data_IF_812530830690
#
_entry.id   IF_812530830690
#
_cell.length_a   1.000
_cell.length_b   1.000
_cell.length_c   1.000
_cell.angle_alpha   90.00
_cell.angle_beta   90.00
_cell.angle_gamma   90.00
#
_symmetry.space_group_name_H-M   'P 1'
#
loop_
_entity.id
_entity.type
_entity.pdbx_description
1 polymer ?
#
# COMPACT_ATOMS: atom_id res chain seq x y z
N UNK A 1 -5.59 16.63 14.84
CA UNK A 1 -6.19 16.26 13.28
C UNK A 1 -5.00 15.54 12.12
N UNK A 2 -4.44 15.09 12.86
CA UNK A 2 -3.30 14.65 12.23
C UNK A 2 -3.85 12.94 11.77
N UNK A 3 -4.94 12.20 12.45
CA UNK A 3 -5.36 11.05 12.72
C UNK A 3 -6.42 10.74 11.29
N UNK A 4 -6.96 12.06 11.29
CA UNK A 4 -8.13 11.87 10.08
C UNK A 4 -7.33 11.70 8.69
N UNK A 5 -6.50 12.45 8.52
CA UNK A 5 -6.10 12.39 7.41
C UNK A 5 -5.30 10.87 6.95
N UNK A 6 -4.99 10.15 8.16
CA UNK A 6 -3.98 8.93 7.64
C UNK A 6 -5.16 7.80 7.18
N UNK A 7 -6.50 8.18 7.89
CA UNK A 7 -7.86 7.42 7.67
C UNK A 7 -8.41 7.43 6.51
N UNK A 8 -8.27 8.23 5.90
CA UNK A 8 -8.43 8.84 4.28
C UNK A 8 -8.07 8.21 3.31
N UNK A 9 -6.53 8.88 3.68
CA UNK A 9 -5.40 7.99 2.66
C UNK A 9 -5.64 6.30 2.59
N UNK A 10 -5.72 5.88 3.60
CA UNK A 10 -5.90 4.01 4.25
C UNK A 10 -7.15 3.86 3.56
N UNK A 11 -8.59 4.24 3.93
CA UNK A 11 -9.59 3.89 3.19
C UNK A 11 -10.19 4.22 1.22
N UNK A 12 -9.04 5.14 1.40
CA UNK A 12 -9.21 5.23 -0.18
C UNK A 12 -8.30 4.48 -0.71
N UNK A 13 -6.99 4.01 -0.47
CA UNK A 13 -6.08 3.00 -0.77
C UNK A 13 -6.60 1.28 -0.70
N UNK A 14 -7.71 1.28 0.66
CA UNK A 14 -8.93 -0.14 0.16
C UNK A 14 -9.55 0.06 -0.50
N UNK A 15 -10.18 1.22 -1.25
CA UNK A 15 -11.15 1.07 -2.22
C UNK A 15 -10.24 0.94 -3.65
N UNK A 16 -9.22 1.15 -3.73
CA UNK A 16 -8.63 1.08 -4.85
C UNK A 16 -7.64 -0.65 -4.80
N UNK A 17 -7.36 -1.09 -3.98
CA UNK A 17 -7.12 -2.51 -3.99
C UNK A 17 -8.27 -3.10 -4.06
N UNK A 18 -9.36 -2.63 -3.59
CA UNK A 18 -10.31 -3.64 -4.21
C UNK A 18 -10.86 -3.36 -5.60
N UNK A 19 -11.03 -2.33 -5.96
CA UNK A 19 -10.85 -1.99 -7.29
C UNK A 19 -9.88 -2.68 -8.33
N UNK A 20 -8.47 -2.74 -8.01
CA UNK A 20 -7.69 -3.41 -8.47
C UNK A 20 -7.94 -4.83 -8.62
N UNK A 21 -8.42 -5.49 -7.33
CA UNK A 21 -8.98 -7.07 -7.64
C UNK A 21 -10.06 -7.30 -8.26
N UNK A 22 -11.12 -6.38 -8.10
CA UNK A 22 -12.34 -6.49 -8.93
C UNK A 22 -11.86 -6.40 -10.18
N UNK A 23 -11.03 -5.82 -11.10
CA UNK A 23 -10.64 -5.30 -12.64
C UNK A 23 -9.95 -6.64 -13.06
N UNK A 24 -8.59 -7.38 -11.77
CA UNK A 24 -8.10 -8.57 -12.47
C UNK A 24 -8.82 -9.36 -12.39
N UNK A 25 -10.07 -9.30 -12.03
CA UNK A 25 -10.79 -10.90 -12.14
C UNK A 25 -11.73 -10.52 -13.88
N UNK A 26 -12.51 -9.38 -13.68
CA UNK A 26 -12.70 -9.11 -14.82
C UNK A 26 -12.04 -9.51 -16.11
N UNK A 27 -10.77 -9.05 -16.10
CA UNK A 27 -10.24 -8.95 -17.12
C UNK A 27 -9.31 -10.05 -17.12
N UNK A 28 -9.34 -11.49 -15.93
CA UNK A 28 -8.35 -12.73 -16.45
C UNK A 28 -9.56 -13.69 -17.41
N UNK A 29 -10.89 -13.21 -16.98
CA UNK A 29 -12.42 -14.23 -17.81
C UNK A 29 -11.82 -13.25 -19.16
N UNK A 30 -12.17 -11.93 -19.08
CA UNK A 30 -11.41 -11.32 -20.33
C UNK A 30 -10.51 -12.25 -21.41
N UNK A 31 -9.60 -11.97 -20.98
CA UNK A 31 -8.51 -12.53 -21.34
C UNK A 31 -8.84 -13.91 -22.32
N UNK A 32 -9.59 -14.78 -20.86
CA UNK A 32 -9.74 -16.09 -21.46
C UNK A 32 -10.59 -16.53 -22.45
N UNK A 33 -11.36 -15.54 -22.50
CA UNK A 33 -12.34 -15.62 -23.63
C UNK A 33 -12.26 -15.02 -25.26
N UNK A 34 -11.18 -14.03 -25.09
CA UNK A 34 -11.23 -13.14 -26.26
C UNK A 34 -9.74 -13.67 -26.72
N UNK A 35 -8.44 -13.75 -25.83
CA UNK A 35 -7.22 -14.09 -26.49
C UNK A 35 -6.71 -15.56 -26.66
N UNK A 36 -7.76 -16.19 -26.06
CA UNK A 36 -7.80 -17.49 -26.54
C UNK A 36 -6.42 -18.33 -26.24
N UNK A 37 -5.49 -17.98 -25.17
CA UNK A 37 -4.16 -18.24 -24.63
C UNK A 37 -3.52 -19.60 -24.99
N UNK A 38 -5.06 -20.49 -24.23
CA UNK A 38 -5.10 -21.93 -24.23
C UNK A 38 -6.05 -22.05 -25.24
N UNK A 39 -6.21 -23.05 -25.85
CA UNK A 39 -7.48 -23.21 -26.82
C UNK A 39 -8.35 -24.00 -25.63
N UNK A 40 -9.89 -23.29 -26.13
CA UNK A 40 -10.94 -23.66 -25.44
C UNK A 40 -11.43 -25.16 -25.69
N UNK A 41 -10.86 -26.03 -24.45
CA UNK A 41 -11.63 -27.45 -25.20
C UNK A 41 -12.86 -27.45 -25.45
N UNK A 42 -13.10 -28.03 -26.54
CA UNK A 42 -14.18 -28.00 -27.24
C UNK A 42 -15.38 -28.49 -26.55
N UNK A 43 -15.36 -29.56 -25.56
CA UNK A 43 -16.22 -30.04 -24.68
C UNK A 43 -17.01 -29.05 -23.33
N UNK A 44 -15.71 -28.30 -22.77
CA UNK A 44 -16.36 -27.41 -21.67
C UNK A 44 -16.88 -26.80 -22.37
N UNK A 45 -16.82 -25.81 -23.38
CA UNK A 45 -17.72 -24.67 -23.70
C UNK A 45 -17.13 -22.74 -23.22
N UNK A 46 -17.20 -22.08 -23.53
CA UNK A 46 -17.15 -20.82 -22.98
C UNK A 46 -17.54 -20.42 -21.33
N UNK A 47 -16.83 -20.39 -20.41
CA UNK A 47 -17.50 -20.42 -19.51
C UNK A 47 -18.48 -19.37 -19.25
N UNK A 48 -20.10 -19.54 -18.24
CA UNK A 48 -20.75 -18.42 -18.35
C UNK A 48 -20.42 -17.36 -17.64
N UNK A 49 -20.42 -16.31 -18.79
CA UNK A 49 -20.26 -14.90 -17.21
C UNK A 49 -21.19 -14.66 -16.13
N UNK A 50 -22.35 -15.28 -16.23
CA UNK A 50 -22.99 -15.14 -14.69
C UNK A 50 -22.39 -15.42 -13.43
N UNK A 51 -21.84 -16.50 -14.04
CA UNK A 51 -21.21 -17.51 -12.67
C UNK A 51 -19.57 -16.72 -12.66
N UNK A 52 -19.38 -15.62 -12.81
CA UNK A 52 -17.96 -15.30 -12.24
C UNK A 52 -18.45 -13.94 -11.99
N UNK A 53 -19.55 -13.23 -13.02
CA UNK A 53 -19.84 -12.11 -12.09
C UNK A 53 -20.46 -12.16 -10.66
N UNK A 54 -21.11 -13.58 -10.56
CA UNK A 54 -21.67 -13.69 -9.21
C UNK A 54 -20.98 -14.22 -7.87
N UNK A 55 -19.64 -14.70 -8.47
CA UNK A 55 -18.34 -14.39 -7.81
C UNK A 55 -17.51 -13.85 -7.17
N UNK A 56 -17.79 -12.33 -7.74
CA UNK A 56 -17.15 -10.78 -7.26
C UNK A 56 -17.27 -10.34 -5.74
N UNK A 57 -18.40 -10.73 -5.23
CA UNK A 57 -18.47 -10.22 -3.88
C UNK A 57 -18.12 -11.26 -2.91
N UNK A 58 -18.05 -12.38 -3.56
CA UNK A 58 -17.25 -13.50 -2.74
C UNK A 58 -15.75 -13.07 -2.55
N UNK A 59 -15.47 -13.32 -3.88
CA UNK A 59 -13.90 -12.58 -4.49
C UNK A 59 -12.99 -11.59 -3.22
N UNK A 60 -13.97 -10.57 -3.66
CA UNK A 60 -13.56 -8.81 -3.21
C UNK A 60 -13.27 -9.43 -1.33
N UNK A 61 -14.81 -9.76 -1.23
CA UNK A 61 -14.83 -10.25 0.58
C UNK A 61 -13.43 -10.96 1.17
N UNK A 62 -13.60 -12.40 0.37
CA UNK A 62 -11.93 -12.93 0.71
C UNK A 62 -10.68 -12.40 0.77
N UNK A 63 -10.60 -11.73 -0.30
CA UNK A 63 -9.51 -10.74 -0.29
C UNK A 63 -9.19 -9.83 0.24
N UNK A 64 -10.17 -8.95 0.65
CA UNK A 64 -10.25 -8.02 1.70
C UNK A 64 -10.07 -8.27 3.39
N UNK A 65 -10.39 -9.42 3.53
CA UNK A 65 -10.33 -10.13 4.61
C UNK A 65 -8.56 -10.78 4.85
N UNK A 66 -8.07 -11.45 3.77
CA UNK A 66 -6.80 -11.72 3.65
C UNK A 66 -5.59 -10.33 3.63
N UNK A 67 -6.02 -9.50 3.13
CA UNK A 67 -5.18 -8.46 3.35
C UNK A 67 -5.30 -7.42 4.77
N UNK A 68 -6.73 -7.83 5.48
CA UNK A 68 -6.70 -6.93 6.49
C UNK A 68 -6.48 -8.42 7.92
N UNK A 69 -5.64 -8.88 7.19
CA UNK A 69 -4.92 -10.09 8.24
C UNK A 69 -3.88 -10.09 8.07
N UNK A 70 -3.08 -9.82 6.82
CA UNK A 70 -1.83 -9.28 6.28
C UNK A 70 -1.09 -7.53 7.03
N UNK A 71 -2.73 -7.18 7.41
CA UNK A 71 -2.19 -5.60 7.95
C UNK A 71 -1.55 -4.95 6.63
N UNK A 72 -1.96 -5.24 5.72
CA UNK A 72 -1.72 -4.07 4.31
C UNK A 72 -2.32 -2.67 4.64
N UNK A 73 -2.99 -2.19 5.63
CA UNK A 73 -3.72 -0.96 5.96
C UNK A 73 -3.30 -0.53 7.45
N UNK A 74 -2.36 -0.84 7.69
CA UNK A 74 -1.39 -0.37 8.66
C UNK A 74 -0.46 0.81 8.77
N UNK A 75 -0.15 2.26 9.16
CA UNK A 75 0.67 2.91 8.68
C UNK A 75 2.17 2.55 9.01
N UNK A 76 2.90 1.83 8.22
CA UNK A 76 4.15 1.19 8.31
C UNK A 76 4.96 2.66 8.34
N UNK A 77 6.13 2.97 9.44
CA UNK A 77 6.56 4.22 8.63
C UNK A 77 8.22 3.87 8.51
N UNK A 78 8.42 2.64 8.63
CA UNK A 78 9.80 2.15 8.57
C UNK A 78 9.96 0.71 8.04
N UNK A 79 8.77 0.73 6.98
CA UNK A 79 8.96 -0.73 6.07
C UNK A 79 9.55 -0.45 5.06
N UNK A 80 10.81 -1.22 4.44
CA UNK A 80 11.16 -1.35 3.35
C UNK A 80 10.31 -1.65 2.18
N UNK A 81 10.30 -1.01 0.51
CA UNK A 81 9.40 -1.42 -0.11
C UNK A 81 9.46 -3.41 -0.61
N UNK A 82 10.80 -3.77 0.08
CA UNK A 82 11.01 -5.50 -0.22
C UNK A 82 9.67 -6.13 1.07
N UNK A 83 9.12 -5.56 1.82
CA UNK A 83 8.03 -6.37 2.90
C UNK A 83 7.25 -6.14 2.69
N UNK A 84 6.65 -4.58 1.58
CA UNK A 84 5.40 -4.82 1.25
C UNK A 84 5.08 -5.65 0.28
N UNK A 85 6.24 -5.90 -0.60
CA UNK A 85 5.78 -6.84 -1.46
C UNK A 85 5.59 -8.16 -1.20
N UNK A 86 6.95 -8.92 -0.03
CA UNK A 86 5.98 -9.78 0.59
C UNK A 86 4.92 -9.96 0.84
N UNK A 87 4.74 -9.00 2.06
CA UNK A 87 3.11 -8.98 2.34
C UNK A 87 2.07 -9.52 1.01
N UNK A 88 2.22 -8.28 -0.01
CA UNK A 88 1.65 -8.77 -1.10
C UNK A 88 1.19 -9.88 -1.51
N UNK A 89 2.51 -10.45 -1.25
CA UNK A 89 2.24 -11.73 -2.46
C UNK A 89 1.97 -13.03 -1.55
N UNK A 90 1.92 -13.15 0.14
CA UNK A 90 1.59 -13.60 0.94
C UNK A 90 -0.11 -13.57 1.06
N UNK A 91 -0.34 -12.54 1.36
CA UNK A 91 -1.91 -12.09 1.65
C UNK A 91 -2.27 -12.57 0.23
N UNK A 92 -2.28 -12.96 -0.95
CA UNK A 92 -2.34 -13.03 -2.08
C UNK A 92 -2.63 -14.75 -2.54
N UNK A 93 -1.61 -15.69 -1.47
CA UNK A 93 -1.58 -16.78 -1.60
C UNK A 93 -2.35 -17.65 -0.75
N UNK A 94 -2.71 -16.70 0.19
CA UNK A 94 -3.37 -17.08 1.19
C UNK A 94 -4.96 -16.81 0.56
N UNK A 95 -5.76 -15.60 0.03
CA UNK A 95 -6.83 -15.55 -0.79
C UNK A 95 -6.69 -16.82 -1.78
N UNK A 96 -5.91 -17.41 -2.48
CA UNK A 96 -5.69 -18.19 -3.69
C UNK A 96 -6.02 -19.50 -2.43
N UNK A 97 -6.07 -20.00 -1.38
CA UNK A 97 -5.39 -21.17 -0.76
C UNK A 97 -7.19 -21.27 -0.19
N UNK A 98 -7.91 -20.11 -0.29
CA UNK A 98 -9.07 -20.24 0.66
C UNK A 98 -10.31 -19.63 -0.74
N UNK A 99 -9.71 -19.39 -1.88
CA UNK A 99 -10.85 -19.27 -2.94
C UNK A 99 -11.05 -20.35 -3.15
N UNK A 100 -9.92 -21.38 -3.92
CA UNK A 100 -9.50 -22.63 -4.28
C UNK A 100 -10.30 -23.67 -3.63
N UNK A 101 -10.14 -23.56 -2.10
CA UNK A 101 -11.34 -24.14 -1.52
C UNK A 101 -12.37 -24.20 -1.82
N UNK A 102 -13.27 -22.63 -1.88
CA UNK A 102 -14.42 -22.47 -1.66
C UNK A 102 -14.61 -22.77 -2.92
N UNK A 103 -14.08 -22.63 -4.00
CA UNK A 103 -14.75 -23.60 -5.26
C UNK A 103 -14.40 -24.73 -5.59
N UNK A 104 -13.41 -25.10 -4.78
CA UNK A 104 -13.76 -26.59 -4.73
C UNK A 104 -15.44 -27.33 -3.87
N UNK A 105 -15.43 -26.82 -2.78
CA UNK A 105 -16.77 -27.29 -2.39
C UNK A 105 -18.17 -26.61 -3.23
N UNK A 106 -17.80 -25.76 -4.27
CA UNK A 106 -18.66 -25.46 -5.05
C UNK A 106 -18.97 -26.55 -6.05
N UNK A 107 -19.60 -27.40 -6.18
CA UNK A 107 -20.36 -28.46 -6.77
C UNK A 107 -21.10 -28.37 -8.30
N UNK A 108 -21.52 -26.88 -8.55
CA UNK A 108 -22.60 -26.72 -8.94
C UNK A 108 -21.90 -25.65 -10.39
N UNK A 109 -20.69 -25.26 -10.55
CA UNK A 109 -19.73 -24.78 -11.28
C UNK A 109 -18.70 -25.20 -11.64
N UNK A 110 -17.49 -25.34 -12.13
CA UNK A 110 -16.03 -25.49 -12.30
C UNK A 110 -15.67 -24.14 -12.73
N UNK A 111 -14.73 -23.85 -11.89
CA UNK A 111 -13.88 -22.46 -12.39
C UNK A 111 -12.86 -22.77 -12.96
N UNK A 112 -12.61 -21.99 -13.78
CA UNK A 112 -11.43 -22.41 -14.98
C UNK A 112 -9.75 -21.77 -14.16
N UNK A 113 -9.11 -23.40 -13.75
CA UNK A 113 -8.28 -23.07 -13.26
C UNK A 113 -6.93 -21.81 -14.16
N UNK A 114 -6.74 -21.78 -15.29
CA UNK A 114 -6.53 -21.07 -16.07
C UNK A 114 -7.14 -19.27 -15.77
N UNK A 115 -8.45 -18.93 -15.56
CA UNK A 115 -8.54 -17.93 -15.08
C UNK A 115 -8.53 -17.18 -13.92
N UNK A 116 -8.07 -18.57 -12.97
CA UNK A 116 -7.60 -18.42 -11.09
C UNK A 116 -6.23 -18.03 -11.42
N UNK A 117 -5.14 -18.30 -12.11
CA UNK A 117 -4.06 -18.48 -12.51
C UNK A 117 -3.85 -16.58 -13.03
N UNK A 118 -4.15 -16.80 -14.17
CA UNK A 118 -4.30 -15.20 -14.54
C UNK A 118 -4.59 -14.20 -13.57
N UNK A 119 -6.14 -14.67 -12.76
CA UNK A 119 -6.55 -13.48 -11.77
C UNK A 119 -5.14 -13.34 -10.72
N UNK A 120 -4.33 -14.45 -9.93
CA UNK A 120 -3.67 -14.20 -9.08
C UNK A 120 -2.87 -13.27 -9.23
N UNK A 121 -1.83 -14.00 -10.43
CA UNK A 121 -0.86 -13.19 -11.19
C UNK A 121 -1.10 -11.35 -11.22
N UNK A 122 -2.19 -11.48 -12.08
CA UNK A 122 -2.29 -9.98 -12.39
C UNK A 122 -3.20 -8.94 -10.99
N UNK A 123 -3.44 -9.70 -10.20
CA UNK A 123 -4.48 -9.39 -8.73
C UNK A 123 -2.55 -8.64 -8.49
N UNK A 124 -1.77 -9.64 -7.88
CA UNK A 124 -0.07 -9.63 -7.84
C UNK A 124 0.53 -8.09 -8.12
N UNK A 125 0.42 -8.15 -10.22
CA UNK A 125 0.81 -7.41 -10.37
C UNK A 125 0.41 -5.86 -9.72
N UNK A 126 -1.02 -5.56 -9.99
CA UNK A 126 -2.02 -4.64 -9.99
C UNK A 126 -1.55 -3.91 -8.83
N UNK A 127 -1.67 -4.71 -7.36
CA UNK A 127 -1.42 -4.25 -6.27
C UNK A 127 0.02 -3.59 -6.18
N UNK A 128 0.74 -4.40 -6.46
CA UNK A 128 2.18 -3.92 -6.71
C UNK A 128 2.88 -2.64 -7.65
N UNK A 129 2.31 -2.88 -8.22
CA UNK A 129 2.19 -1.78 -9.48
C UNK A 129 1.49 0.24 -8.72
N UNK A 130 0.19 -0.42 -7.94
CA UNK A 130 -0.63 0.53 -7.31
C UNK A 130 0.37 1.17 -6.22
N UNK A 131 0.96 0.19 -5.08
CA UNK A 131 1.58 0.60 -4.40
C UNK A 131 2.67 1.68 -4.87
N UNK A 132 3.08 1.08 -5.92
CA UNK A 132 4.48 2.01 -6.39
C UNK A 132 4.08 3.43 -6.66
N UNK A 133 2.95 3.48 -7.53
CA UNK A 133 2.31 4.51 -7.73
C UNK A 133 1.96 5.53 -6.66
N UNK A 134 1.25 4.99 -5.71
CA UNK A 134 1.17 5.82 -4.19
C UNK A 134 2.11 6.21 -3.62
N UNK A 135 3.14 5.45 -3.73
CA UNK A 135 4.92 5.52 -3.24
C UNK A 135 5.26 6.74 -3.68
N UNK A 136 5.07 7.02 -5.32
CA UNK A 136 5.31 7.91 -6.24
C UNK A 136 4.55 9.25 -5.65
N UNK A 137 3.33 8.95 -5.75
CA UNK A 137 2.75 10.19 -5.59
C UNK A 137 2.82 11.22 -3.97
N UNK A 138 3.26 10.33 -3.27
CA UNK A 138 3.46 10.59 -1.74
C UNK A 138 4.57 11.23 -1.23
N UNK A 139 5.67 10.71 -2.32
CA UNK A 139 7.17 11.29 -2.29
C UNK A 139 7.02 12.96 -3.37
N UNK A 140 6.30 12.34 -3.88
CA UNK A 140 6.40 13.67 -4.95
C UNK A 140 5.34 15.19 -4.01
N UNK A 141 4.37 14.45 -3.62
CA UNK A 141 3.60 15.53 -2.75
C UNK A 141 4.33 16.05 -1.37
N UNK A 142 5.65 15.06 -0.87
CA UNK A 142 6.53 15.12 0.23
C UNK A 142 7.78 16.22 -0.21
N UNK A 143 7.87 16.10 -1.31
CA UNK A 143 8.70 17.17 -1.96
C UNK A 143 8.30 18.54 -2.26
N UNK A 144 6.87 18.75 -2.39
CA UNK A 144 6.06 20.20 -2.49
C UNK A 144 5.97 20.87 -1.22
N UNK A 145 6.64 19.77 -0.02
CA UNK A 145 6.15 20.66 1.20
C UNK A 145 4.80 20.13 1.43
N UNK A 146 3.83 19.38 0.99
CA UNK A 146 2.90 18.41 1.53
C UNK A 146 2.94 17.34 2.35
N UNK A 147 2.52 17.65 3.48
CA UNK A 147 2.18 15.91 4.84
C UNK A 147 3.57 16.33 5.25
N UNK A 148 4.07 17.48 5.61
CA UNK A 148 5.10 17.71 6.32
C UNK A 148 4.66 17.48 7.94
N UNK A 149 5.17 16.95 8.58
CA UNK A 149 5.54 16.91 10.25
C UNK A 149 6.73 17.67 10.35
N UNK A 150 6.16 18.98 11.42
CA UNK A 150 6.92 19.49 12.07
C UNK A 150 7.67 18.77 13.45
N UNK A 151 8.93 18.76 13.50
CA UNK A 151 9.76 18.46 14.76
C UNK A 151 10.87 19.07 14.95
N UNK A 152 10.62 18.87 16.42
CA UNK A 152 11.78 19.67 16.97
C UNK A 152 12.92 18.51 17.89
N UNK A 153 14.44 19.02 17.54
CA UNK A 153 15.20 18.11 17.86
C UNK A 153 15.46 18.69 19.13
N UNK A 154 15.62 17.76 19.96
CA UNK A 154 16.77 18.05 21.26
C UNK A 154 17.94 17.59 21.18
N UNK A 155 18.55 18.84 21.78
CA UNK A 155 19.77 19.23 21.83
C UNK A 155 20.46 19.56 20.29
N UNK A 156 21.26 21.18 20.51
CA UNK A 156 21.48 21.94 19.35
C UNK A 156 23.09 21.46 19.17
N UNK A 157 23.89 20.53 20.02
CA UNK A 157 25.20 20.66 19.69
C UNK A 157 25.23 19.66 18.23
N UNK A 158 26.58 19.24 17.79
CA UNK A 158 27.19 19.06 16.68
C UNK A 158 25.87 17.69 16.05
N UNK A 159 25.90 16.85 16.76
CA UNK A 159 24.90 15.69 16.16
C UNK A 159 23.19 15.83 16.10
N UNK A 160 22.92 16.79 16.69
CA UNK A 160 21.32 17.48 16.47
C UNK A 160 21.62 18.54 14.99
N UNK A 161 22.58 18.98 14.94
CA UNK A 161 23.25 19.97 13.62
C UNK A 161 23.10 19.01 11.98
N UNK A 162 23.67 17.68 12.32
CA UNK A 162 23.82 16.72 11.25
C UNK A 162 22.67 15.97 11.23
N UNK A 163 21.92 15.81 12.21
CA UNK A 163 20.66 15.25 12.23
C UNK A 163 19.61 16.43 10.87
N UNK A 164 19.75 17.60 11.85
CA UNK A 164 18.66 18.57 10.96
C UNK A 164 19.57 18.76 9.57
N UNK A 165 20.45 18.83 9.07
CA UNK A 165 20.73 19.05 7.75
C UNK A 165 20.49 17.70 7.04
N UNK A 166 20.66 16.16 7.37
CA UNK A 166 20.27 14.79 6.76
C UNK A 166 18.62 15.04 6.68
N UNK A 167 17.87 15.77 7.75
CA UNK A 167 16.55 15.31 7.57
C UNK A 167 16.02 16.48 6.30
N UNK A 168 16.67 17.68 6.35
CA UNK A 168 16.48 18.64 5.58
C UNK A 168 16.63 19.08 4.29
N UNK A 169 18.04 17.89 3.82
CA UNK A 169 18.59 17.31 2.60
C UNK A 169 17.46 16.47 2.17
N UNK A 170 16.98 15.67 2.98
CA UNK A 170 16.12 14.43 2.41
C UNK A 170 14.64 14.66 2.70
N UNK A 171 13.77 15.66 1.49
CA UNK A 171 12.66 15.96 1.95
C UNK A 171 12.03 14.98 1.73
N UNK A 172 12.31 13.55 1.17
CA UNK A 172 11.08 12.53 1.12
C UNK A 172 10.62 11.89 2.23
N UNK A 173 11.10 11.90 3.34
CA UNK A 173 11.10 11.77 4.96
C UNK A 173 9.84 12.91 5.36
N UNK A 174 9.38 13.59 5.12
CA UNK A 174 8.46 14.04 5.09
C UNK A 174 8.57 14.91 6.65
N UNK A 175 9.60 15.20 7.16
CA UNK A 175 9.69 16.06 8.27
C UNK A 175 10.43 17.36 8.02
N UNK A 176 9.77 18.24 9.47
CA UNK A 176 10.36 19.72 8.63
C UNK A 176 10.95 20.18 10.26
N UNK A 177 11.78 20.24 10.29
CA UNK A 177 12.51 20.76 11.73
C UNK A 177 12.21 21.80 12.09
N UNK A 178 11.44 22.44 13.06
CA UNK A 178 10.38 23.99 13.41
C UNK A 178 11.78 24.48 14.60
N UNK A 179 12.59 23.46 14.98
CA UNK A 179 13.59 24.19 16.10
C UNK A 179 14.39 22.55 16.92
N UNK A 180 15.58 23.84 17.81
CA UNK A 180 15.99 22.95 18.62
C UNK A 180 15.40 23.25 20.11
N UNK A 181 15.98 22.00 21.06
CA UNK A 181 16.04 22.24 22.10
C UNK A 181 17.04 22.10 22.94
N UNK A 182 17.02 22.77 23.84
CA UNK A 182 18.97 22.73 24.32
C UNK A 182 18.86 23.38 25.81
N UNK A 183 19.22 22.56 26.53
CA UNK A 183 19.62 23.28 28.01
C UNK A 183 20.55 24.28 28.28
N UNK A 184 21.56 24.27 27.62
CA UNK A 184 22.50 25.35 27.83
C UNK A 184 22.36 26.53 26.98
N UNK A 185 22.47 27.60 28.10
CA UNK A 185 22.31 28.96 28.16
C UNK A 185 22.71 29.82 27.16
N UNK A 186 24.48 29.26 26.60
CA UNK A 186 24.70 30.19 25.03
C UNK A 186 24.03 29.92 24.21
N UNK A 187 23.12 28.99 24.07
CA UNK A 187 22.44 28.57 22.83
C UNK A 187 21.20 29.04 22.87
N UNK A 188 20.33 29.48 24.06
CA UNK A 188 19.18 29.36 23.97
C UNK A 188 18.74 31.16 23.06
N UNK A 189 17.77 31.29 22.38
CA UNK A 189 17.17 31.99 21.58
C UNK A 189 18.08 32.16 20.39
N UNK A 190 19.26 31.35 19.86
CA UNK A 190 19.68 31.39 18.70
C UNK A 190 19.51 30.44 17.79
N UNK A 191 19.88 31.23 16.56
CA UNK A 191 19.04 30.37 15.04
C UNK A 191 20.48 29.66 15.14
N UNK A 192 20.30 28.13 14.80
CA UNK A 192 21.40 27.48 13.81
C UNK A 192 21.09 27.08 12.97
N UNK A 193 21.74 27.16 11.84
CA UNK A 193 21.41 26.85 10.29
C UNK A 193 20.37 27.64 9.70
N UNK A 194 19.92 28.74 10.88
CA UNK A 194 18.58 29.03 10.30
C UNK A 194 17.19 28.49 11.11
N UNK A 195 17.36 27.53 11.97
CA UNK A 195 16.37 26.93 12.70
C UNK A 195 16.94 27.38 13.97
N UNK A 196 15.28 27.54 15.02
CA UNK A 196 15.67 28.50 16.24
C UNK A 196 15.94 27.71 17.62
N UNK A 197 16.64 27.85 18.62
CA UNK A 197 16.74 27.25 19.72
C UNK A 197 15.15 27.72 20.86
N UNK A 198 14.53 27.36 20.65
CA UNK A 198 12.79 27.35 21.05
C UNK A 198 12.54 27.53 22.83
N UNK A 199 13.40 26.57 23.53
CA UNK A 199 13.44 26.48 24.91
C UNK A 199 14.54 24.91 25.45
N UNK A 200 14.09 24.67 26.78
CA UNK A 200 14.86 23.91 27.52
C UNK A 200 14.26 22.74 27.13
N UNK A 201 14.66 21.31 27.81
CA UNK A 201 14.10 20.31 28.23
C UNK A 201 13.57 19.93 29.67
N UNK A 202 12.79 20.69 30.09
CA UNK A 202 12.05 20.36 31.18
C UNK A 202 10.44 19.07 30.80
#
# INVERSE_FOLDING_TARGET
MLKRHSQLVLSLLFLADMAVTGMAWLLAYYLRVVVQIVPVDPQKGVPDFKHYAAAIPVVLVVCALCYAHRRLYVPRREGTGLEEVTDIALANAYAAVVLVAIAFFYREFSFSRLVAGLFFAGNFLGLVAERALVRMALRSARRRGLNLRHVLIAGAGKLGQSLAERIEKNTWTGFKVVGFVDDAADRQGKAIHGVPVLGKLD
#
